data_IF_370689860646
#
_entry.id   IF_370689860646
#
_cell.length_a   1.000
_cell.length_b   1.000
_cell.length_c   1.000
_cell.angle_alpha   90.00
_cell.angle_beta   90.00
_cell.angle_gamma   90.00
#
_symmetry.space_group_name_H-M   'P 1'
#
loop_
_entity.id
_entity.type
_entity.pdbx_description
1 polymer ?
#
# COMPACT_ATOMS: atom_id res chain seq x y z
N UNK A 1 -50.65 32.67 -4.10
CA UNK A 1 -50.79 31.28 -3.78
C UNK A 1 -50.81 30.24 -4.57
N UNK A 2 -51.91 30.57 -5.31
CA UNK A 2 -51.66 29.61 -6.88
C UNK A 2 -50.27 29.49 -7.54
N UNK A 3 -49.51 30.47 -7.93
CA UNK A 3 -48.39 30.78 -8.68
C UNK A 3 -47.02 29.78 -7.52
N UNK A 4 -47.08 29.78 -6.25
CA UNK A 4 -46.32 29.52 -5.62
C UNK A 4 -46.35 27.62 -5.75
N UNK A 5 -47.61 27.24 -5.91
CA UNK A 5 -47.92 25.53 -6.16
C UNK A 5 -47.79 25.41 -7.37
N UNK A 6 -47.47 25.68 -8.89
CA UNK A 6 -47.38 25.51 -9.80
C UNK A 6 -45.49 25.62 -9.47
N UNK A 7 -45.13 26.38 -9.11
CA UNK A 7 -43.70 26.11 -8.76
C UNK A 7 -42.94 24.90 -8.31
N UNK A 8 -43.65 24.67 -7.03
CA UNK A 8 -43.54 23.65 -6.10
C UNK A 8 -43.58 22.60 -7.34
N UNK A 9 -44.46 22.54 -7.60
CA UNK A 9 -44.85 21.13 -9.13
C UNK A 9 -44.17 20.93 -10.27
N UNK A 10 -43.83 21.85 -10.48
CA UNK A 10 -42.29 21.79 -11.44
C UNK A 10 -41.04 21.44 -10.88
N UNK A 11 -40.76 21.92 -9.46
CA UNK A 11 -39.31 21.26 -8.82
C UNK A 11 -39.63 19.99 -8.50
N UNK A 12 -40.57 19.23 -8.52
CA UNK A 12 -40.38 18.12 -7.65
C UNK A 12 -40.29 17.08 -9.16
N UNK A 13 -40.65 17.53 -10.25
CA UNK A 13 -40.94 17.19 -11.55
C UNK A 13 -39.73 16.85 -12.11
N UNK A 14 -38.99 17.77 -12.19
CA UNK A 14 -37.24 17.86 -12.20
C UNK A 14 -36.48 16.96 -11.67
N UNK A 15 -36.58 16.96 -10.27
CA UNK A 15 -36.16 16.18 -9.56
C UNK A 15 -36.27 14.34 -9.27
N UNK A 16 -37.62 14.06 -9.91
CA UNK A 16 -37.54 12.37 -10.72
C UNK A 16 -36.63 12.04 -11.46
N UNK A 17 -35.96 13.18 -12.47
CA UNK A 17 -35.25 12.80 -13.43
C UNK A 17 -33.89 12.37 -12.94
N UNK A 18 -33.22 12.43 -11.34
CA UNK A 18 -32.01 12.53 -11.28
C UNK A 18 -31.43 11.28 -10.62
N UNK A 19 -33.09 10.61 -10.00
CA UNK A 19 -32.60 9.30 -9.23
C UNK A 19 -31.84 8.24 -9.97
N UNK A 20 -31.55 7.72 -11.53
CA UNK A 20 -31.20 6.46 -11.95
C UNK A 20 -29.62 6.75 -12.01
N UNK A 21 -28.76 7.00 -10.62
CA UNK A 21 -27.58 6.74 -11.14
C UNK A 21 -27.26 6.59 -9.30
N UNK A 22 -27.84 5.48 -8.69
CA UNK A 22 -27.89 4.68 -7.61
C UNK A 22 -28.09 3.53 -7.60
N UNK A 23 -26.76 2.61 -8.18
CA UNK A 23 -26.25 1.53 -8.42
C UNK A 23 -25.29 1.84 -8.77
N UNK A 24 -23.96 2.10 -7.57
CA UNK A 24 -22.59 2.00 -7.71
C UNK A 24 -22.82 0.02 -7.55
N UNK A 25 -22.68 -0.66 -7.87
CA UNK A 25 -22.14 -1.89 -7.65
C UNK A 25 -20.87 -1.59 -6.64
N UNK A 26 -21.41 -2.70 -5.60
CA UNK A 26 -20.53 -2.67 -4.39
C UNK A 26 -19.00 -2.37 -5.14
N UNK A 27 -18.39 -1.64 -4.90
CA UNK A 27 -16.64 -1.70 -5.03
C UNK A 27 -16.38 -2.93 -4.39
N UNK A 28 -16.63 -4.02 -4.75
CA UNK A 28 -15.25 -4.64 -4.46
C UNK A 28 -14.12 -3.75 -5.06
N UNK A 29 -13.46 -3.20 -3.95
CA UNK A 29 -12.14 -3.21 -4.11
C UNK A 29 -12.03 -4.39 -4.28
N UNK A 30 -11.64 -4.78 -5.69
CA UNK A 30 -11.29 -5.68 -6.34
C UNK A 30 -9.70 -5.05 -6.39
N UNK A 31 -8.65 -5.44 -5.04
CA UNK A 31 -6.92 -4.86 -4.96
C UNK A 31 -6.82 -4.93 -6.78
N UNK A 32 -6.71 -3.71 -7.51
CA UNK A 32 -6.28 -3.97 -8.57
C UNK A 32 -4.73 -4.26 -8.63
N UNK A 33 -4.69 -5.34 -9.17
CA UNK A 33 -3.28 -6.02 -9.21
C UNK A 33 -2.67 -5.55 -10.57
N UNK A 34 -2.43 -3.63 -10.23
CA UNK A 34 -1.49 -3.07 -11.17
C UNK A 34 -0.25 -4.34 -11.01
N UNK A 35 -0.30 -5.27 -11.69
CA UNK A 35 0.97 -5.58 -12.13
C UNK A 35 1.49 -4.14 -13.20
N UNK A 36 2.35 -3.72 -12.15
CA UNK A 36 3.73 -3.11 -12.49
C UNK A 36 4.25 -4.09 -13.05
N UNK A 37 4.08 -3.81 -14.45
CA UNK A 37 5.34 -4.44 -15.32
C UNK A 37 5.72 -3.11 -15.23
N UNK A 38 7.05 -3.25 -13.89
CA UNK A 38 8.30 -2.61 -13.46
C UNK A 38 8.65 -2.89 -15.19
N UNK A 39 8.79 -1.89 -15.50
CA UNK A 39 9.74 -1.02 -16.85
C UNK A 39 10.87 -2.59 -17.49
N UNK A 40 10.41 -3.16 -18.27
CA UNK A 40 11.83 -3.64 -18.86
C UNK A 40 13.00 -3.24 -18.41
N UNK A 41 13.14 -2.29 -17.59
CA UNK A 41 14.69 -1.99 -17.59
C UNK A 41 16.10 -2.82 -18.02
N UNK A 42 15.80 -3.24 -18.96
CA UNK A 42 17.08 -3.67 -20.22
C UNK A 42 18.25 -3.33 -19.79
N UNK A 43 18.48 -2.80 -18.71
CA UNK A 43 20.00 -2.91 -18.54
C UNK A 43 20.74 -3.80 -17.79
N UNK A 44 20.64 -4.83 -18.86
CA UNK A 44 21.76 -5.56 -19.01
C UNK A 44 22.54 -5.27 -18.68
N UNK A 45 23.66 -5.06 -17.80
CA UNK A 45 24.61 -4.84 -17.55
C UNK A 45 25.11 -5.09 -16.46
N UNK A 46 25.58 -6.76 -16.37
CA UNK A 46 26.85 -7.41 -15.47
C UNK A 46 27.66 -6.21 -14.66
N UNK A 47 26.94 -6.49 -13.30
CA UNK A 47 27.12 -6.16 -11.79
C UNK A 47 27.18 -7.65 -11.68
N UNK A 48 27.62 -8.98 -11.60
CA UNK A 48 28.64 -9.88 -10.68
C UNK A 48 29.76 -9.06 -11.67
N UNK A 49 30.62 -8.79 -10.03
CA UNK A 49 31.99 -8.09 -9.82
C UNK A 49 32.16 -6.61 -9.34
N UNK A 50 31.28 -6.26 -8.21
CA UNK A 50 31.68 -4.76 -7.66
C UNK A 50 33.17 -4.90 -7.49
N UNK A 51 34.34 -4.88 -7.72
CA UNK A 51 35.55 -4.95 -7.10
C UNK A 51 36.08 -3.30 -7.29
N UNK A 52 35.22 -2.34 -7.25
CA UNK A 52 35.37 -1.30 -6.73
C UNK A 52 35.59 -1.08 -5.21
N UNK A 53 36.95 -0.64 -4.56
CA UNK A 53 37.39 -0.33 -3.35
C UNK A 53 36.64 0.62 -2.61
N UNK A 54 35.67 1.62 -3.60
CA UNK A 54 34.46 2.39 -3.29
C UNK A 54 33.56 2.06 -2.43
N UNK A 55 33.05 0.63 -2.82
CA UNK A 55 31.57 -0.08 -2.50
C UNK A 55 31.73 -0.24 -1.13
N UNK A 56 32.88 -0.52 0.31
CA UNK A 56 32.57 -0.60 1.79
C UNK A 56 31.44 0.19 2.64
N UNK A 57 31.49 1.41 2.01
CA UNK A 57 31.00 2.66 2.59
C UNK A 57 29.16 2.38 2.53
N UNK A 58 28.84 1.42 1.08
CA UNK A 58 27.69 1.32 1.31
C UNK A 58 27.08 0.37 1.53
N UNK A 59 27.53 -0.34 2.30
CA UNK A 59 26.58 -1.67 2.99
C UNK A 59 25.41 -1.41 3.84
N UNK A 60 24.69 -0.61 3.61
CA UNK A 60 23.21 -0.30 4.10
C UNK A 60 22.44 -0.64 3.19
N UNK A 61 22.65 -1.98 3.85
CA UNK A 61 21.45 -2.99 3.65
C UNK A 61 20.53 -3.26 2.02
N UNK A 62 21.10 -3.60 1.09
CA UNK A 62 20.34 -4.14 0.02
C UNK A 62 20.02 -5.52 -0.04
N UNK A 63 18.76 -5.82 0.22
CA UNK A 63 18.62 -7.18 -0.16
C UNK A 63 19.12 -7.82 -1.54
N UNK A 64 20.02 -8.96 -1.36
CA UNK A 64 20.35 -9.73 -2.35
C UNK A 64 18.88 -10.11 -3.91
N UNK A 65 17.90 -10.00 -3.25
CA UNK A 65 16.78 -10.42 -3.51
C UNK A 65 15.58 -8.95 -3.42
N UNK A 66 14.59 -9.22 -4.51
CA UNK A 66 13.21 -8.05 -4.26
C UNK A 66 12.85 -8.84 -2.89
N UNK A 67 12.06 -8.43 -2.25
CA UNK A 67 11.00 -9.06 -1.08
C UNK A 67 9.82 -8.72 -1.19
N UNK A 68 9.10 -9.21 -0.55
CA UNK A 68 7.80 -9.59 -0.90
C UNK A 68 6.59 -8.38 -0.88
N UNK A 69 5.90 -8.15 -1.08
CA UNK A 69 5.15 -7.12 -1.20
C UNK A 69 4.77 -6.33 -0.21
N UNK A 70 4.43 -7.21 1.26
CA UNK A 70 4.39 -6.89 2.52
C UNK A 70 5.51 -7.20 3.11
N UNK A 71 6.88 -7.22 2.66
CA UNK A 71 7.86 -7.03 3.05
C UNK A 71 8.96 -6.36 3.11
N UNK A 72 9.48 -5.13 4.14
CA UNK A 72 10.63 -4.62 4.05
C UNK A 72 12.17 -5.14 3.78
N UNK A 73 13.15 -4.65 3.43
CA UNK A 73 14.18 -4.79 3.69
C UNK A 73 15.16 -4.56 4.89
N UNK A 74 14.91 -5.35 5.61
CA UNK A 74 16.10 -4.88 7.42
C UNK A 74 17.54 -6.34 7.22
N UNK A 75 18.76 -4.99 7.41
CA UNK A 75 19.80 -5.92 7.17
C UNK A 75 20.16 -6.86 6.50
N UNK A 76 19.78 -6.75 5.01
CA UNK A 76 19.97 -7.89 4.23
C UNK A 76 18.81 -9.01 4.26
N UNK A 77 18.11 -8.97 4.71
CA UNK A 77 16.89 -10.02 4.94
C UNK A 77 15.08 -9.28 4.84
N UNK A 78 14.64 -9.75 4.00
CA UNK A 78 13.21 -9.44 4.17
C UNK A 78 12.37 -10.19 5.44
N UNK A 79 11.94 -8.92 5.60
CA UNK A 79 11.04 -9.50 7.23
C UNK A 79 9.55 -8.70 6.93
N UNK A 80 8.91 -9.06 7.58
CA UNK A 80 7.08 -8.87 6.99
C UNK A 80 6.91 -7.71 8.54
N UNK A 81 6.76 -6.56 8.40
CA UNK A 81 7.17 -5.20 9.43
C UNK A 81 5.28 -5.42 10.17
N UNK A 82 4.74 -5.75 9.63
CA UNK A 82 3.43 -5.74 10.08
C UNK A 82 2.98 -7.20 11.26
N UNK A 83 3.54 -7.95 11.45
CA UNK A 83 3.97 -9.02 12.58
C UNK A 83 5.15 -9.71 12.74
N UNK A 84 5.87 -9.16 12.18
CA UNK A 84 7.70 -9.18 12.76
C UNK A 84 7.88 -8.70 13.91
N UNK A 85 7.93 -9.44 15.45
CA UNK A 85 7.84 -8.43 16.53
C UNK A 85 9.68 -7.99 16.87
N UNK A 86 10.73 -8.34 16.46
CA UNK A 86 11.87 -7.83 16.05
C UNK A 86 11.86 -6.44 15.13
N UNK A 87 10.83 -6.15 14.12
CA UNK A 87 11.12 -5.46 12.87
C UNK A 87 9.68 -4.85 13.12
N UNK A 88 8.33 -4.54 14.20
CA UNK A 88 7.94 -4.28 13.97
C UNK A 88 6.81 -3.05 13.38
N UNK A 89 6.68 -2.30 12.62
CA UNK A 89 6.71 -1.01 11.52
C UNK A 89 7.55 -0.81 11.08
N UNK A 90 8.63 -1.20 11.35
CA UNK A 90 10.35 -0.82 10.88
C UNK A 90 11.36 -1.64 11.16
N UNK A 91 12.20 -1.81 10.20
CA UNK A 91 13.43 -2.20 11.03
C UNK A 91 13.98 -1.75 11.90
N UNK A 92 14.71 -2.94 13.01
CA UNK A 92 15.31 -2.57 14.75
C UNK A 92 14.40 -2.56 15.11
N UNK A 93 12.82 -2.02 14.79
CA UNK A 93 11.45 -1.75 16.30
C UNK A 93 10.81 -2.84 16.50
N UNK A 94 12.10 -3.75 17.92
CA UNK A 94 11.76 -4.87 18.42
C UNK A 94 10.58 -4.24 19.40
N UNK A 95 9.78 -5.16 19.75
CA UNK A 95 8.35 -4.90 20.55
C UNK A 95 8.62 -5.43 22.07
N UNK A 96 7.94 -4.88 22.87
CA UNK A 96 8.65 -4.57 24.46
C UNK A 96 7.89 -6.10 24.91
N UNK A 97 8.60 -6.71 25.75
CA UNK A 97 8.26 -8.07 26.45
C UNK A 97 6.93 -8.39 26.84
N UNK A 98 6.23 -9.56 26.70
CA UNK A 98 4.44 -9.31 27.08
C UNK A 98 3.60 -8.33 25.58
N UNK A 99 3.96 -7.95 24.65
CA UNK A 99 3.46 -7.62 23.11
C UNK A 99 3.90 -7.99 22.17
N UNK A 100 2.62 -8.15 21.49
CA UNK A 100 3.18 -8.71 20.27
C UNK A 100 3.08 -7.36 19.10
N UNK A 101 3.77 -7.88 17.62
CA UNK A 101 3.10 -7.06 16.43
C UNK A 101 1.89 -7.22 15.90
N UNK A 102 1.04 -6.72 15.51
CA UNK A 102 0.41 -6.69 14.81
C UNK A 102 -0.37 -5.58 13.80
N UNK A 103 -0.44 -5.39 12.58
CA UNK A 103 -0.71 -4.33 11.97
C UNK A 103 0.81 -3.62 11.63
N UNK A 104 1.44 -4.02 12.27
CA UNK A 104 2.64 -2.61 12.47
C UNK A 104 3.22 -2.01 13.65
N UNK A 105 2.07 -2.08 14.49
CA UNK A 105 2.31 -1.85 15.49
C UNK A 105 2.23 -2.77 17.08
N UNK A 106 3.39 -2.72 18.06
CA UNK A 106 3.06 -3.26 19.16
C UNK A 106 1.98 -2.83 20.19
N UNK A 107 1.15 -4.07 20.17
CA UNK A 107 -0.14 -4.12 20.84
C UNK A 107 0.52 -5.25 21.81
N UNK A 108 -0.27 -5.39 22.86
CA UNK A 108 -0.55 -6.43 24.19
C UNK A 108 -1.70 -7.23 23.65
N UNK A 109 -0.69 -8.60 23.29
CA UNK A 109 -1.56 -9.57 23.65
C UNK A 109 -2.07 -10.29 24.11
#
# INVERSE_FOLDING_TARGET
MKGFMVFLLLAMLIASAITTLSAIPEEEESFNEENNTDAKDETKNQFGKSTSLRSRFLSYSKCGTKCNYSEICCEGKCVNPESDNENCGSCNNACKKGTSCAYGMCSYA
#
